data_IF_579152489329
#
_entry.id   IF_579152489329
#
_cell.length_a   1.000
_cell.length_b   1.000
_cell.length_c   1.000
_cell.angle_alpha   90.00
_cell.angle_beta   90.00
_cell.angle_gamma   90.00
#
_symmetry.space_group_name_H-M   'P 1'
#
loop_
_entity.id
_entity.type
_entity.pdbx_description
1 polymer ?
#
# COMPACT_ATOMS: atom_id res chain seq x y z
N UNK A 1 0.89 0.12 -29.05
CA UNK A 1 0.68 1.90 -28.63
C UNK A 1 0.66 1.83 -27.14
N UNK A 2 1.32 2.43 -26.11
CA UNK A 2 1.16 2.36 -24.54
C UNK A 2 -0.24 2.50 -24.45
N UNK A 3 -1.29 2.02 -23.90
CA UNK A 3 -2.11 2.43 -23.01
C UNK A 3 -2.38 3.60 -22.10
N UNK A 4 -3.21 5.04 -22.38
CA UNK A 4 -2.82 5.96 -21.25
C UNK A 4 -3.79 5.90 -20.09
N UNK A 5 -3.12 5.93 -19.01
CA UNK A 5 -3.65 6.11 -17.39
C UNK A 5 -5.07 6.16 -17.78
N UNK A 6 -6.09 5.86 -17.23
CA UNK A 6 -7.32 6.24 -17.34
C UNK A 6 -7.61 6.79 -15.85
N UNK A 7 -8.83 7.63 -15.37
CA UNK A 7 -9.35 8.32 -14.32
C UNK A 7 -10.96 8.53 -14.01
N UNK A 8 -12.06 7.93 -12.80
CA UNK A 8 -13.16 8.73 -13.04
C UNK A 8 -13.13 8.55 -11.54
N UNK A 9 -14.19 9.32 -11.12
CA UNK A 9 -14.54 9.55 -9.72
C UNK A 9 -16.20 8.63 -9.39
N UNK A 10 -15.33 8.19 -8.49
CA UNK A 10 -16.14 6.86 -7.75
C UNK A 10 -17.84 7.48 -7.32
N UNK A 11 -17.09 8.31 -5.73
CA UNK A 11 -18.30 8.41 -4.64
C UNK A 11 -17.79 10.17 -4.39
N UNK A 12 -18.83 10.80 -3.94
CA UNK A 12 -18.03 12.68 -3.23
C UNK A 12 -19.22 12.39 -2.01
N UNK A 13 -19.11 12.66 -0.81
CA UNK A 13 -19.76 13.09 0.14
C UNK A 13 -19.11 14.35 1.26
N UNK A 14 -19.86 14.58 2.19
CA UNK A 14 -19.32 15.57 3.26
C UNK A 14 -19.17 15.07 4.64
N UNK A 15 -18.41 15.15 5.67
CA UNK A 15 -17.95 14.54 6.42
C UNK A 15 -16.92 15.48 7.81
N UNK A 16 -17.48 15.74 8.45
CA UNK A 16 -16.79 16.71 9.72
C UNK A 16 -16.38 17.76 9.24
N UNK A 17 -16.33 18.76 8.32
CA UNK A 17 -15.91 20.24 7.83
C UNK A 17 -15.39 19.49 6.50
N UNK A 18 -15.03 18.30 5.69
CA UNK A 18 -14.31 17.96 4.70
C UNK A 18 -15.15 17.66 3.58
N UNK A 19 -14.59 17.96 2.22
CA UNK A 19 -15.69 17.25 1.09
C UNK A 19 -14.01 16.29 1.14
N UNK A 20 -14.86 15.34 0.83
CA UNK A 20 -14.19 13.73 0.41
C UNK A 20 -14.64 13.32 -0.63
N UNK A 21 -13.94 12.67 -2.15
CA UNK A 21 -13.76 11.92 -3.43
C UNK A 21 -13.26 10.72 -3.31
N UNK A 22 -13.54 9.88 -3.84
CA UNK A 22 -12.92 8.89 -3.68
C UNK A 22 -13.38 8.72 -5.65
N UNK A 23 -11.70 8.69 -6.10
CA UNK A 23 -11.37 8.54 -7.18
C UNK A 23 -10.53 6.93 -8.01
N UNK A 24 -11.23 6.30 -8.90
CA UNK A 24 -10.28 4.62 -9.38
C UNK A 24 -8.76 5.72 -10.43
N UNK A 25 -8.14 5.09 -10.12
CA UNK A 25 -7.14 4.96 -11.93
C UNK A 25 -7.13 3.58 -12.07
N UNK A 26 -6.52 3.78 -12.82
CA UNK A 26 -6.31 2.26 -14.24
C UNK A 26 -5.05 2.90 -15.14
N UNK A 27 -3.93 2.00 -14.29
CA UNK A 27 -2.70 2.47 -14.94
C UNK A 27 -2.36 1.33 -15.56
N UNK A 28 -2.06 1.43 -16.81
CA UNK A 28 -1.35 -0.04 -17.34
C UNK A 28 0.06 0.09 -17.29
N UNK A 29 0.40 -1.31 -16.67
CA UNK A 29 1.81 -1.74 -16.72
C UNK A 29 2.35 -1.49 -18.28
N UNK A 30 3.91 -1.12 -17.95
CA UNK A 30 4.97 -1.61 -19.05
C UNK A 30 5.30 -2.83 -19.05
N UNK A 31 4.93 -3.86 -18.66
CA UNK A 31 5.40 -5.06 -18.82
C UNK A 31 4.47 -5.71 -18.04
N UNK A 32 3.41 -6.71 -18.57
CA UNK A 32 2.58 -7.48 -17.45
C UNK A 32 3.23 -8.61 -16.26
N UNK A 33 2.22 -8.01 -15.07
CA UNK A 33 2.88 -8.56 -13.85
C UNK A 33 1.81 -9.47 -13.37
N UNK A 34 2.89 -11.02 -13.07
CA UNK A 34 1.82 -11.87 -12.88
C UNK A 34 2.71 -12.86 -11.38
N UNK A 35 1.56 -13.08 -10.90
CA UNK A 35 2.13 -13.80 -9.39
C UNK A 35 1.18 -15.32 -9.60
N UNK A 36 1.57 -15.53 -8.49
CA UNK A 36 0.80 -17.02 -8.18
C UNK A 36 -0.73 -17.08 -7.87
N UNK A 37 -0.87 -16.34 -7.29
CA UNK A 37 -2.26 -15.87 -7.02
C UNK A 37 -2.74 -15.34 -8.10
N UNK A 38 -4.00 -15.96 -8.73
CA UNK A 38 -4.76 -15.28 -9.50
C UNK A 38 -5.61 -14.02 -9.24
N UNK A 39 -4.91 -12.75 -10.46
CA UNK A 39 -4.83 -11.45 -10.01
C UNK A 39 -5.87 -11.07 -11.57
N UNK A 40 -7.44 -10.54 -11.40
CA UNK A 40 -7.94 -10.32 -12.45
C UNK A 40 -6.83 -9.43 -13.47
N UNK A 41 -6.02 -8.64 -12.60
CA UNK A 41 -5.57 -7.68 -13.63
C UNK A 41 -3.80 -7.29 -13.62
N UNK A 42 -3.26 -8.27 -14.15
CA UNK A 42 -2.46 -8.61 -14.78
C UNK A 42 -1.67 -7.62 -15.38
N UNK A 43 -2.21 -6.54 -16.08
CA UNK A 43 -1.88 -5.84 -17.41
C UNK A 43 -2.15 -4.28 -16.41
N UNK A 44 -2.65 -4.57 -16.08
CA UNK A 44 -2.39 -2.75 -14.93
C UNK A 44 -3.06 -3.17 -13.54
N UNK A 45 -2.55 -1.94 -12.89
CA UNK A 45 -2.59 -1.32 -11.56
C UNK A 45 -4.52 -0.62 -11.59
N UNK A 46 -5.32 -1.50 -11.00
CA UNK A 46 -6.52 -0.59 -10.84
C UNK A 46 -6.53 -0.39 -9.52
N UNK A 47 -6.57 1.03 -9.05
CA UNK A 47 -6.30 1.38 -7.55
C UNK A 47 -7.56 2.22 -7.38
N UNK A 48 -7.40 2.97 -5.83
CA UNK A 48 -8.65 3.67 -5.43
C UNK A 48 -7.94 4.89 -4.75
N UNK A 49 -8.11 6.14 -5.45
CA UNK A 49 -7.18 6.71 -4.20
C UNK A 49 -9.08 7.90 -3.23
N UNK A 50 -8.49 8.54 -2.34
CA UNK A 50 -9.39 9.12 -0.91
C UNK A 50 -8.67 10.29 -1.41
N UNK A 51 -9.29 11.36 -1.68
CA UNK A 51 -9.07 12.95 -1.64
C UNK A 51 -9.86 13.69 -0.68
N UNK A 52 -9.34 14.12 0.04
CA UNK A 52 -9.63 14.84 1.13
C UNK A 52 -9.47 16.40 0.92
N UNK A 53 -10.58 17.34 1.26
CA UNK A 53 -10.49 19.03 0.79
C UNK A 53 -11.28 19.53 2.37
N UNK A 54 -10.30 20.25 3.10
CA UNK A 54 -10.86 21.02 4.16
C UNK A 54 -11.60 22.12 3.81
N UNK A 55 -12.71 22.37 4.04
CA UNK A 55 -13.65 23.33 3.21
C UNK A 55 -12.94 24.70 4.24
N UNK A 56 -12.35 24.75 5.79
CA UNK A 56 -11.99 26.17 6.23
C UNK A 56 -11.01 26.60 5.78
N UNK A 57 -10.12 26.19 5.46
CA UNK A 57 -8.75 26.28 4.70
C UNK A 57 -8.22 25.74 3.04
N UNK A 58 -9.15 25.15 2.51
CA UNK A 58 -8.95 24.77 1.21
C UNK A 58 -8.02 23.89 0.84
N UNK A 59 -7.30 23.35 2.13
CA UNK A 59 -5.98 22.07 1.71
C UNK A 59 -6.42 21.09 1.62
N UNK A 60 -5.60 20.61 0.66
CA UNK A 60 -6.15 18.76 0.11
C UNK A 60 -4.81 17.85 1.49
N UNK A 61 -5.56 16.49 0.68
CA UNK A 61 -5.02 15.69 1.21
C UNK A 61 -5.31 14.58 0.76
N UNK A 62 -4.37 13.72 0.41
CA UNK A 62 -4.15 12.10 -0.50
C UNK A 62 -3.86 10.68 0.04
N UNK A 63 -4.62 9.90 -0.04
CA UNK A 63 -4.14 8.56 0.43
C UNK A 63 -4.60 7.33 -0.75
N UNK A 64 -3.99 6.59 -0.74
CA UNK A 64 -4.16 5.47 -1.95
C UNK A 64 -4.43 4.13 -0.90
N UNK A 65 -5.65 3.94 -1.61
CA UNK A 65 -5.78 2.48 -1.19
C UNK A 65 -5.67 1.19 -2.34
N UNK A 66 -4.56 0.62 -2.18
CA UNK A 66 -4.45 -0.08 -3.03
C UNK A 66 -4.87 -2.01 -2.96
N UNK A 67 -6.27 -1.22 -4.11
CA UNK A 67 -7.33 -2.28 -4.16
C UNK A 67 -7.30 -3.86 -4.46
N UNK A 68 -7.18 -4.95 -3.78
CA UNK A 68 -6.61 -6.45 -4.55
C UNK A 68 -7.77 -7.31 -3.87
N UNK A 69 -8.71 -7.22 -4.86
CA UNK A 69 -9.89 -8.54 -4.64
C UNK A 69 -10.00 -9.79 -3.62
N UNK A 70 -8.55 -10.12 -3.63
CA UNK A 70 -8.23 -10.83 -3.06
C UNK A 70 -8.53 -11.07 -1.15
N UNK A 71 -8.15 -9.73 -0.88
CA UNK A 71 -8.52 -9.15 0.49
C UNK A 71 -10.17 -8.92 0.81
N UNK A 72 -10.81 -8.95 -0.73
CA UNK A 72 -11.85 -7.92 -0.58
C UNK A 72 -12.01 -6.38 -1.25
N UNK A 73 -11.22 -5.99 -1.07
CA UNK A 73 -10.83 -4.42 -1.17
C UNK A 73 -11.18 -4.17 -3.22
N UNK A 74 -12.05 -3.65 -3.72
CA UNK A 74 -12.20 -3.19 -5.07
C UNK A 74 -11.86 -1.73 -4.89
N UNK A 75 -11.90 -0.98 -5.61
CA UNK A 75 -12.11 0.51 -5.49
C UNK A 75 -13.45 1.31 -5.48
N UNK A 76 -14.47 0.36 -5.98
CA UNK A 76 -15.96 0.50 -5.57
C UNK A 76 -16.36 -0.16 -4.56
N UNK A 77 -15.61 -1.35 -3.59
CA UNK A 77 -15.86 -1.23 -2.42
C UNK A 77 -15.19 -0.25 -1.58
N UNK A 78 -14.04 0.21 -1.83
CA UNK A 78 -13.78 1.40 -1.22
C UNK A 78 -14.54 2.99 -1.33
N UNK A 79 -15.07 3.21 -2.07
CA UNK A 79 -16.15 3.90 -2.47
C UNK A 79 -17.10 3.86 -1.39
N UNK A 80 -17.80 2.54 -1.73
CA UNK A 80 -19.24 2.20 -0.93
C UNK A 80 -19.20 2.58 0.50
N UNK A 81 -17.70 2.25 1.02
CA UNK A 81 -17.31 1.88 2.93
C UNK A 81 -16.91 3.45 3.04
N UNK A 82 -16.47 4.02 2.69
CA UNK A 82 -15.47 5.24 2.81
C UNK A 82 -16.36 5.96 3.73
N UNK A 83 -17.86 6.72 3.07
CA UNK A 83 -18.87 7.32 4.41
C UNK A 83 -18.77 6.81 5.61
N UNK A 84 -19.20 5.50 5.65
CA UNK A 84 -18.92 4.62 7.38
C UNK A 84 -18.00 4.59 8.32
N UNK A 85 -16.27 4.29 7.27
CA UNK A 85 -15.44 4.86 8.38
C UNK A 85 -15.02 6.25 8.73
N UNK A 86 -15.58 7.14 7.72
CA UNK A 86 -15.07 8.69 8.03
C UNK A 86 -16.51 9.07 9.02
N UNK A 87 -17.29 7.98 9.54
CA UNK A 87 -18.55 8.82 10.03
C UNK A 87 -17.70 8.25 11.81
N UNK A 88 -16.72 6.98 11.70
CA UNK A 88 -15.76 6.72 12.92
C UNK A 88 -14.53 7.14 13.05
N UNK A 89 -13.93 7.76 11.75
CA UNK A 89 -12.57 8.18 12.09
C UNK A 89 -12.62 9.21 12.87
N UNK A 90 -13.43 10.69 12.20
CA UNK A 90 -13.45 11.80 12.52
C UNK A 90 -13.34 11.51 14.23
N UNK A 91 -15.54 11.71 14.75
CA UNK A 91 -15.52 11.49 16.31
C UNK A 91 -14.33 10.89 17.17
N UNK A 92 -13.54 9.39 16.48
CA UNK A 92 -12.23 9.33 17.63
C UNK A 92 -11.29 9.89 17.40
N UNK A 93 -10.97 10.83 16.30
CA UNK A 93 -9.48 11.81 16.35
C UNK A 93 -10.30 13.02 17.53
N UNK A 94 -11.12 13.46 17.36
CA UNK A 94 -11.66 14.92 18.18
C UNK A 94 -11.33 14.00 19.80
N UNK A 95 -12.09 13.32 20.21
CA UNK A 95 -12.32 12.67 21.19
C UNK A 95 -10.35 12.45 21.81
N UNK A 96 -10.14 12.04 21.10
CA UNK A 96 -8.32 11.70 20.81
C UNK A 96 -7.68 13.13 21.87
N UNK A 97 -8.02 14.12 20.66
CA UNK A 97 -7.38 15.49 20.90
C UNK A 97 -8.03 16.13 22.09
N UNK A 98 -9.13 16.15 22.19
CA UNK A 98 -9.79 16.71 23.83
C UNK A 98 -9.28 16.21 25.17
N UNK A 99 -9.20 14.81 24.72
CA UNK A 99 -8.01 14.06 26.40
C UNK A 99 -6.95 14.84 25.94
N UNK A 100 -5.97 15.18 24.99
CA UNK A 100 -5.36 15.94 24.87
C UNK A 100 -4.81 17.25 25.55
N UNK A 101 -5.81 17.74 25.82
CA UNK A 101 -6.05 19.34 26.21
C UNK A 101 -6.35 19.93 25.18
N UNK A 102 -6.23 19.63 23.86
CA UNK A 102 -7.43 20.88 23.01
C UNK A 102 -8.85 20.97 23.21
N UNK A 103 -9.24 22.60 22.75
CA UNK A 103 -10.39 22.37 22.97
C UNK A 103 -11.02 21.95 21.88
N UNK A 104 -12.24 21.23 22.54
CA UNK A 104 -13.19 20.56 21.28
C UNK A 104 -14.36 21.87 21.05
N UNK A 105 -14.43 21.54 19.54
CA UNK A 105 -15.21 22.68 19.11
C UNK A 105 -16.20 22.54 17.84
N UNK A 106 -16.56 20.82 17.85
CA UNK A 106 -17.15 20.57 17.02
C UNK A 106 -17.08 20.19 15.93
N UNK A 107 -15.64 20.42 15.52
CA UNK A 107 -14.84 20.17 14.37
C UNK A 107 -13.44 19.64 14.17
N UNK A 108 -13.51 18.47 14.51
CA UNK A 108 -12.40 17.45 14.90
C UNK A 108 -10.93 17.64 14.09
N UNK A 109 -10.79 17.43 12.88
CA UNK A 109 -9.84 17.91 12.31
C UNK A 109 -9.41 19.28 12.35
N UNK A 110 -9.99 20.33 12.26
CA UNK A 110 -9.59 21.65 13.06
C UNK A 110 -8.89 22.23 14.15
N UNK A 111 -9.45 20.78 15.08
CA UNK A 111 -8.18 21.01 16.35
C UNK A 111 -7.10 20.89 15.89
N UNK A 112 -6.88 19.65 15.31
CA UNK A 112 -5.63 18.47 15.24
C UNK A 112 -4.75 19.55 14.62
N UNK A 113 -4.81 20.35 13.92
CA UNK A 113 -4.41 22.01 12.82
C UNK A 113 -3.69 22.52 14.09
N UNK A 114 -4.08 22.52 14.98
CA UNK A 114 -3.46 23.52 16.22
C UNK A 114 -2.11 22.93 17.00
N UNK A 115 -2.14 21.40 16.83
CA UNK A 115 -0.99 21.00 16.71
C UNK A 115 0.42 20.81 16.00
N UNK A 116 0.36 22.43 15.31
CA UNK A 116 1.51 22.98 14.91
C UNK A 116 2.41 23.25 15.47
N UNK A 117 3.43 22.44 15.99
CA UNK A 117 4.47 22.64 16.88
C UNK A 117 5.23 21.09 16.99
N UNK A 118 4.85 20.00 17.35
CA UNK A 118 5.02 18.95 17.95
C UNK A 118 5.15 17.94 17.28
N UNK A 119 6.44 17.39 16.52
CA UNK A 119 6.87 16.15 15.77
C UNK A 119 6.56 14.99 16.72
N UNK A 120 5.73 14.21 16.12
CA UNK A 120 5.78 12.64 17.16
C UNK A 120 4.23 12.72 17.54
N UNK A 121 3.86 13.70 18.23
CA UNK A 121 2.16 13.79 18.60
C UNK A 121 0.90 13.71 17.74
N UNK A 122 1.81 14.36 16.64
CA UNK A 122 0.48 14.40 15.77
C UNK A 122 0.02 13.09 14.79
N UNK A 123 1.13 12.14 15.03
CA UNK A 123 0.56 10.40 14.25
C UNK A 123 -0.13 10.36 15.35
N UNK A 124 0.36 9.60 16.71
CA UNK A 124 -0.72 9.34 17.92
C UNK A 124 -2.14 9.80 18.19
N UNK A 125 -2.47 11.32 17.47
CA UNK A 125 -3.61 11.97 17.43
C UNK A 125 -4.49 11.10 16.32
N UNK A 126 -3.89 11.03 15.58
CA UNK A 126 -4.48 9.76 14.68
C UNK A 126 -4.62 8.62 14.74
N UNK A 127 -3.89 7.90 15.68
CA UNK A 127 -3.77 6.76 15.49
C UNK A 127 -4.90 5.69 16.31
N UNK A 128 -6.14 6.68 17.16
CA UNK A 128 -7.46 5.91 17.35
C UNK A 128 -8.42 5.99 16.43
N UNK A 129 -8.35 6.50 15.29
CA UNK A 129 -9.20 6.80 14.16
C UNK A 129 -9.01 4.84 13.34
N UNK A 130 -8.00 4.67 13.90
CA UNK A 130 -7.53 2.88 13.28
C UNK A 130 -8.49 2.35 13.91
N UNK A 131 -8.18 2.32 15.01
CA UNK A 131 -9.34 1.30 16.11
C UNK A 131 -10.49 1.40 15.87
N UNK A 132 -10.80 2.79 15.81
CA UNK A 132 -12.39 2.76 15.48
C UNK A 132 -12.82 1.87 14.13
N UNK A 133 -12.21 2.49 13.11
CA UNK A 133 -12.65 1.98 11.54
C UNK A 133 -12.25 0.21 11.78
N UNK A 134 -11.82 -0.41 12.47
CA UNK A 134 -11.18 -1.88 12.76
C UNK A 134 -12.64 -2.57 13.51
N UNK A 135 -13.17 -1.56 14.35
CA UNK A 135 -14.40 -1.77 15.39
C UNK A 135 -15.08 -2.04 14.53
N UNK A 136 -15.58 -0.98 13.78
CA UNK A 136 -16.90 -0.12 12.93
C UNK A 136 -16.91 -1.76 11.98
N UNK A 137 -15.75 -1.64 10.97
CA UNK A 137 -15.87 -2.76 9.69
C UNK A 137 -14.49 -3.73 9.99
N UNK A 138 -14.82 -4.64 10.07
CA UNK A 138 -14.17 -5.94 9.48
C UNK A 138 -13.03 -5.87 8.39
N UNK A 139 -12.03 -6.21 8.25
CA UNK A 139 -11.74 -6.64 6.30
C UNK A 139 -11.50 -5.05 6.29
N UNK A 140 -11.48 -4.86 4.97
CA UNK A 140 -11.11 -3.40 3.98
C UNK A 140 -10.27 -2.63 4.38
N UNK A 141 -8.55 -3.25 4.35
CA UNK A 141 -7.65 -2.96 5.14
C UNK A 141 -7.14 -1.59 3.70
N UNK A 142 -7.35 -1.77 2.82
CA UNK A 142 -7.31 -0.58 1.33
C UNK A 142 -8.07 0.51 1.75
N UNK A 143 -9.32 0.63 1.97
CA UNK A 143 -10.00 1.66 2.11
C UNK A 143 -9.82 2.34 3.51
N UNK A 144 -9.09 1.68 4.69
CA UNK A 144 -8.88 2.18 6.24
C UNK A 144 -7.53 2.91 5.43
N UNK A 145 -6.50 2.53 4.99
CA UNK A 145 -5.21 2.81 4.79
C UNK A 145 -5.40 4.03 3.96
N UNK A 146 -5.97 3.74 3.15
CA UNK A 146 -6.24 5.35 2.04
C UNK A 146 -6.81 6.86 3.11
N UNK A 147 -7.99 6.29 3.69
CA UNK A 147 -8.40 6.96 4.39
C UNK A 147 -7.48 7.69 5.14
N UNK A 148 -6.25 7.27 6.08
CA UNK A 148 -5.54 7.45 7.51
C UNK A 148 -4.75 7.80 6.28
N UNK A 149 -3.93 7.61 5.33
CA UNK A 149 -2.58 8.39 4.97
C UNK A 149 -3.47 9.78 4.28
N UNK A 150 -4.89 9.86 3.92
CA UNK A 150 -5.60 10.95 3.15
C UNK A 150 -5.24 12.19 4.15
N UNK A 151 -5.71 11.66 5.33
CA UNK A 151 -5.73 12.52 6.72
C UNK A 151 -4.30 12.59 7.48
N UNK A 152 -3.50 12.06 7.43
CA UNK A 152 -2.04 12.52 7.59
C UNK A 152 -1.15 13.04 6.62
N UNK A 153 -1.79 13.55 5.38
CA UNK A 153 -1.23 13.97 4.39
C UNK A 153 -2.00 15.82 4.50
N UNK A 154 -3.32 15.42 4.45
CA UNK A 154 -3.80 16.70 5.15
C UNK A 154 -3.10 17.63 6.49
N UNK A 155 -2.68 16.56 7.67
CA UNK A 155 -2.25 17.21 8.58
C UNK A 155 -0.64 17.37 8.41
N UNK A 156 -0.03 16.97 7.61
CA UNK A 156 1.28 17.54 7.46
C UNK A 156 1.34 18.51 6.99
N UNK A 157 0.53 19.03 5.74
CA UNK A 157 0.05 20.05 5.28
C UNK A 157 -0.44 21.28 5.95
N UNK A 158 -0.91 20.87 6.99
CA UNK A 158 -1.71 21.95 7.72
C UNK A 158 -0.37 22.64 8.64
N UNK A 159 0.42 22.20 8.83
CA UNK A 159 1.69 21.69 10.01
C UNK A 159 2.69 22.87 8.94
N UNK A 160 2.83 22.83 7.64
CA UNK A 160 3.62 23.15 6.70
C UNK A 160 5.00 21.88 6.55
N UNK A 161 4.62 20.79 6.85
CA UNK A 161 5.78 19.74 7.00
C UNK A 161 5.81 18.70 5.93
N UNK A 162 6.76 18.24 5.68
CA UNK A 162 6.34 16.68 5.04
C UNK A 162 6.13 15.55 5.98
N UNK A 163 4.91 14.58 5.09
CA UNK A 163 4.69 13.64 6.16
C UNK A 163 5.76 12.76 6.45
N UNK A 164 7.11 12.51 5.88
CA UNK A 164 7.92 12.12 6.58
C UNK A 164 8.38 12.81 7.60
N UNK A 165 8.74 13.73 7.94
CA UNK A 165 8.99 14.14 9.18
C UNK A 165 7.80 14.87 10.27
N UNK A 166 6.73 14.32 9.78
CA UNK A 166 5.66 13.71 10.61
C UNK A 166 5.49 12.95 11.22
N UNK A 167 5.66 11.66 10.61
CA UNK A 167 5.69 10.46 11.05
C UNK A 167 7.22 10.55 11.46
N UNK A 168 8.27 10.89 11.86
CA UNK A 168 9.70 10.72 12.10
C UNK A 168 10.84 10.21 11.36
N UNK A 169 10.37 9.68 9.88
CA UNK A 169 11.08 9.06 9.15
C UNK A 169 12.36 9.30 8.81
N UNK A 170 13.53 8.62 8.71
CA UNK A 170 14.82 8.50 8.17
C UNK A 170 14.55 9.38 7.03
N UNK A 171 15.87 10.16 6.39
CA UNK A 171 16.58 10.29 5.50
C UNK A 171 16.62 9.23 4.48
N UNK A 172 17.43 8.50 4.33
CA UNK A 172 17.24 7.99 3.87
C UNK A 172 16.88 5.86 4.44
N UNK A 173 15.63 5.62 3.69
CA UNK A 173 14.77 4.63 3.59
C UNK A 173 16.05 2.84 3.05
N UNK A 174 16.66 3.17 2.69
CA UNK A 174 17.25 1.85 1.64
C UNK A 174 16.99 1.75 0.50
N UNK A 175 17.83 0.49 0.02
CA UNK A 175 17.04 0.24 -1.06
C UNK A 175 16.15 -0.85 -1.52
N UNK A 176 15.36 -0.76 -2.81
CA UNK A 176 14.49 -1.38 -2.94
C UNK A 176 14.88 -2.75 -3.90
N UNK A 177 14.36 -4.25 -3.58
CA UNK A 177 14.71 -5.19 -4.86
C UNK A 177 14.00 -4.91 -6.01
N UNK A 178 14.34 -5.19 -7.49
CA UNK A 178 13.50 -5.20 -8.07
C UNK A 178 12.88 -6.90 -8.38
N UNK A 179 11.36 -6.72 -8.47
CA UNK A 179 10.96 -7.94 -8.55
C UNK A 179 10.39 -8.30 -9.74
N UNK A 180 10.85 -9.40 -10.09
CA UNK A 180 10.37 -10.12 -11.60
C UNK A 180 8.94 -10.87 -11.40
N UNK A 181 8.19 -10.82 -11.64
CA UNK A 181 6.54 -11.60 -12.41
C UNK A 181 6.82 -12.97 -12.75
N UNK A 182 6.07 -14.07 -12.57
CA UNK A 182 6.17 -15.10 -13.44
C UNK A 182 6.26 -14.98 -14.90
N UNK A 183 6.84 -15.66 -15.14
CA UNK A 183 6.66 -16.01 -16.74
C UNK A 183 7.95 -16.78 -17.52
N UNK A 184 7.58 -17.89 -18.70
CA UNK A 184 8.51 -17.93 -19.25
C UNK A 184 10.09 -18.58 -18.17
N UNK A 185 10.38 -19.26 -18.20
CA UNK A 185 11.88 -19.65 -17.11
C UNK A 185 13.19 -18.52 -18.25
N UNK A 186 13.08 -18.87 -19.34
CA UNK A 186 13.93 -18.22 -20.38
C UNK A 186 13.78 -16.65 -19.98
N UNK A 187 12.63 -16.11 -19.93
CA UNK A 187 12.43 -14.61 -20.26
C UNK A 187 12.55 -14.21 -18.40
N UNK A 188 12.14 -15.28 -17.75
CA UNK A 188 12.74 -14.69 -15.97
C UNK A 188 14.20 -14.73 -16.33
N UNK A 189 15.24 -15.67 -16.68
CA UNK A 189 16.40 -15.76 -16.58
C UNK A 189 16.84 -14.28 -17.43
N UNK A 190 16.25 -14.20 -18.15
CA UNK A 190 16.62 -12.76 -19.38
C UNK A 190 16.47 -11.54 -18.76
N UNK A 191 15.10 -11.40 -17.78
CA UNK A 191 15.28 -10.51 -17.04
C UNK A 191 16.12 -10.40 -15.69
N UNK A 192 16.76 -11.44 -15.21
CA UNK A 192 17.45 -11.77 -13.80
C UNK A 192 18.80 -10.69 -14.77
N UNK A 193 19.00 -11.25 -15.76
CA UNK A 193 20.74 -10.88 -16.35
C UNK A 193 20.62 -9.51 -16.87
N UNK A 194 19.58 -9.35 -17.18
CA UNK A 194 18.97 -7.12 -17.25
C UNK A 194 19.21 -7.12 -16.30
N UNK A 195 19.05 -7.00 -14.77
CA UNK A 195 18.59 -6.63 -13.85
C UNK A 195 19.89 -6.87 -12.61
N UNK A 196 21.11 -7.27 -13.33
CA UNK A 196 22.54 -7.26 -12.57
C UNK A 196 22.81 -5.76 -11.78
N UNK A 197 22.42 -4.55 -12.22
CA UNK A 197 22.33 -3.34 -11.52
C UNK A 197 21.91 -3.16 -10.39
N UNK A 198 20.51 -4.23 -10.37
CA UNK A 198 20.06 -3.68 -8.53
C UNK A 198 20.64 -4.25 -7.89
N UNK A 199 20.41 -3.52 -6.25
CA UNK A 199 20.97 -4.51 -5.02
C UNK A 199 21.00 -5.85 -4.86
N UNK A 200 19.15 -6.60 -5.30
CA UNK A 200 18.76 -7.15 -4.47
C UNK A 200 17.64 -7.64 -6.03
N UNK A 201 17.31 -9.12 -5.84
CA UNK A 201 15.82 -9.06 -6.84
C UNK A 201 15.15 -10.21 -5.90
N UNK A 202 13.67 -10.03 -6.46
CA UNK A 202 12.83 -11.19 -5.79
C UNK A 202 12.32 -11.84 -7.51
N UNK A 203 12.30 -13.15 -7.00
CA UNK A 203 10.93 -13.69 -7.82
C UNK A 203 9.82 -13.93 -7.37
N UNK A 204 9.20 -13.91 -8.24
CA UNK A 204 7.85 -14.77 -8.04
C UNK A 204 7.42 -16.27 -8.61
N UNK A 205 7.19 -16.89 -7.50
CA UNK A 205 7.48 -18.26 -7.79
C UNK A 205 5.89 -18.59 -7.43
N UNK A 206 5.71 -19.93 -7.43
CA UNK A 206 4.73 -20.92 -7.06
C UNK A 206 3.43 -21.43 -7.99
N UNK A 207 4.00 -21.57 -9.88
CA UNK A 207 3.79 -22.47 -10.83
C UNK A 207 4.60 -23.48 -11.18
N UNK A 208 5.22 -23.92 -10.79
CA UNK A 208 6.32 -24.90 -11.17
C UNK A 208 7.14 -24.49 -11.73
N UNK A 209 8.29 -25.61 -11.37
CA UNK A 209 9.45 -25.52 -12.08
C UNK A 209 10.65 -24.27 -11.42
N UNK A 210 10.46 -24.42 -10.15
CA UNK A 210 11.30 -23.34 -9.52
C UNK A 210 12.62 -24.09 -9.38
N UNK A 211 13.02 -25.27 -9.59
CA UNK A 211 14.21 -26.14 -9.09
C UNK A 211 15.05 -25.43 -10.22
N UNK A 212 14.52 -25.43 -11.76
CA UNK A 212 15.38 -25.26 -12.52
C UNK A 212 15.14 -23.68 -13.10
N UNK A 213 14.51 -23.07 -12.70
CA UNK A 213 14.57 -21.11 -12.88
C UNK A 213 15.60 -20.96 -11.73
N UNK A 214 15.87 -21.73 -10.27
CA UNK A 214 16.74 -21.05 -9.28
C UNK A 214 17.74 -21.13 -9.89
N UNK A 215 18.33 -22.98 -10.32
CA UNK A 215 19.68 -22.53 -11.06
C UNK A 215 20.05 -22.26 -11.81
N UNK A 216 19.18 -21.14 -13.18
CA UNK A 216 19.49 -20.61 -14.22
C UNK A 216 19.50 -19.10 -13.96
N UNK A 217 18.77 -18.64 -13.09
CA UNK A 217 18.83 -17.15 -12.65
C UNK A 217 20.38 -17.26 -11.78
N UNK A 218 20.83 -18.21 -10.84
CA UNK A 218 21.93 -18.20 -10.17
C UNK A 218 23.31 -18.34 -11.39
N UNK A 219 23.10 -19.00 -12.73
CA UNK A 219 23.85 -18.79 -13.57
C UNK A 219 24.24 -17.42 -14.17
N UNK A 220 23.17 -16.34 -14.07
CA UNK A 220 23.52 -15.02 -14.38
C UNK A 220 23.70 -13.93 -13.31
N UNK A 221 22.99 -14.59 -11.97
CA UNK A 221 22.70 -13.25 -11.12
C UNK A 221 23.71 -13.94 -9.79
N UNK A 222 24.28 -13.09 -9.10
CA UNK A 222 25.28 -13.89 -7.88
C UNK A 222 24.89 -12.47 -6.75
N UNK A 223 24.04 -11.52 -7.07
CA UNK A 223 23.75 -11.15 -5.35
C UNK A 223 22.37 -11.32 -5.20
N UNK A 224 22.20 -11.05 -4.21
CA UNK A 224 20.77 -11.46 -3.35
C UNK A 224 19.79 -11.49 -4.14
N UNK A 225 18.52 -12.57 -3.40
CA UNK A 225 17.67 -13.35 -4.33
C UNK A 225 16.80 -13.78 -3.29
N UNK A 226 15.68 -13.03 -3.06
CA UNK A 226 14.36 -13.70 -2.74
C UNK A 226 13.23 -13.93 -3.21
N UNK A 227 12.38 -15.15 -2.24
CA UNK A 227 11.63 -15.64 -3.54
C UNK A 227 10.31 -15.45 -2.61
N UNK A 228 8.94 -15.36 -3.39
CA UNK A 228 7.64 -15.38 -2.89
C UNK A 228 6.44 -15.68 -3.69
N UNK A 229 5.57 -17.06 -3.33
CA UNK A 229 5.36 -17.71 -3.52
C UNK A 229 3.95 -17.56 -3.85
N UNK A 230 3.43 -16.43 -2.98
CA UNK A 230 2.30 -15.92 -2.63
C UNK A 230 1.15 -17.25 -2.13
N UNK A 231 1.90 -17.98 -1.54
CA UNK A 231 1.11 -19.12 -0.96
C UNK A 231 0.55 -20.37 -1.97
N UNK A 232 1.63 -20.24 -3.08
CA UNK A 232 1.34 -21.07 -4.56
C UNK A 232 1.98 -22.31 -4.03
N UNK A 233 2.66 -22.49 -2.84
CA UNK A 233 3.11 -23.96 -2.67
C UNK A 233 2.26 -24.46 -1.82
N UNK A 234 2.19 -25.69 -1.62
CA UNK A 234 2.23 -26.39 -0.10
C UNK A 234 3.12 -26.74 0.58
N UNK A 235 3.16 -27.15 1.75
CA UNK A 235 3.94 -27.51 2.69
C UNK A 235 4.79 -28.73 2.10
N UNK A 236 4.55 -29.46 1.78
CA UNK A 236 5.05 -30.80 1.03
C UNK A 236 6.31 -30.29 0.10
N UNK A 237 5.81 -29.18 -0.72
CA UNK A 237 5.95 -28.83 -2.22
C UNK A 237 7.42 -27.92 -1.48
N UNK A 238 7.24 -27.08 -0.45
CA UNK A 238 8.14 -26.07 0.57
C UNK A 238 9.48 -27.02 0.70
N UNK A 239 8.78 -27.87 1.20
CA UNK A 239 10.31 -28.90 1.43
C UNK A 239 10.95 -29.82 0.77
N UNK A 240 10.46 -30.05 -0.58
CA UNK A 240 11.40 -30.75 -1.69
C UNK A 240 11.96 -29.45 -2.27
N UNK A 241 11.74 -28.09 -1.90
CA UNK A 241 12.37 -26.89 -2.86
C UNK A 241 13.71 -26.28 -2.00
N UNK A 242 13.29 -26.83 -0.29
CA UNK A 242 14.43 -25.62 0.32
C UNK A 242 15.67 -26.38 0.28
N UNK A 243 16.56 -27.25 -0.35
CA UNK A 243 17.70 -27.84 -0.75
C UNK A 243 17.91 -26.97 -1.92
N UNK A 244 17.43 -26.72 -2.83
CA UNK A 244 17.58 -26.06 -4.15
C UNK A 244 17.81 -24.31 -3.37
N UNK A 245 16.71 -23.94 -2.72
CA UNK A 245 16.28 -22.61 -1.99
C UNK A 245 17.96 -22.26 -1.50
N UNK A 246 18.16 -23.31 -0.34
CA UNK A 246 19.67 -23.10 0.34
C UNK A 246 21.07 -22.93 -0.78
N UNK A 247 20.79 -23.99 -2.06
CA UNK A 247 22.15 -23.62 -2.36
C UNK A 247 22.17 -22.83 -3.26
N UNK A 248 21.16 -22.14 -3.66
CA UNK A 248 21.20 -20.98 -4.31
C UNK A 248 21.17 -19.99 -3.63
N UNK A 249 21.66 -19.71 -2.36
CA UNK A 249 21.64 -18.98 -0.94
C UNK A 249 20.52 -17.66 -1.46
N UNK A 250 19.66 -18.04 -1.10
CA UNK A 250 18.13 -17.28 -0.91
C UNK A 250 18.07 -16.20 0.14
N UNK A 251 18.08 -14.93 0.53
CA UNK A 251 18.00 -14.14 1.44
C UNK A 251 16.68 -14.35 2.69
N UNK A 252 15.33 -14.59 1.85
CA UNK A 252 14.10 -14.80 1.99
C UNK A 252 13.20 -15.66 1.62
N UNK A 253 12.76 -15.99 2.17
CA UNK A 253 11.44 -17.20 1.48
C UNK A 253 10.08 -16.36 2.14
N UNK A 254 9.29 -15.63 0.82
CA UNK A 254 8.43 -14.92 1.74
C UNK A 254 6.94 -15.41 0.97
N UNK A 255 6.09 -15.97 1.98
CA UNK A 255 4.95 -16.72 1.81
C UNK A 255 5.23 -18.06 1.40
N UNK A 256 5.54 -19.15 1.34
CA UNK A 256 6.09 -20.34 0.48
C UNK A 256 4.03 -20.77 -0.01
#
# INVERSE_FOLDING_TARGET
MAVAPTHSRLAAFSAGGLDVEVHLWDIPYLVPFRIARPDPNEESSRTAFVHITDRATGLEGWGEGCADPYYGDTPETIAAVAPLLFSVALPAIEAALAEAGGASTGAGYAAARGLSGISGRSADALAPMSAAMDLALGHHGAAKSAIEQALQDLLARSANTSLRRLLGAPENIGHTNLTIGIAPIDTMVERAAAATKYPSLKLKVGLGGEEELLRRVREVYHGPLRLDANCGWSLERALELLPHIERSNVELLEQP
#
